data_IF_978274500655
#
_entry.id   IF_978274500655
#
_cell.length_a   1.000
_cell.length_b   1.000
_cell.length_c   1.000
_cell.angle_alpha   90.00
_cell.angle_beta   90.00
_cell.angle_gamma   90.00
#
_symmetry.space_group_name_H-M   'P 1'
#
loop_
_entity.id
_entity.type
_entity.pdbx_description
1 polymer ?
#
# COMPACT_ATOMS: atom_id res chain seq x y z
N UNK A 1 -13.76 3.31 -2.03
CA UNK A 1 -12.76 2.34 -3.39
C UNK A 1 -11.03 2.47 -2.81
N UNK A 2 -10.61 1.63 -3.01
CA UNK A 2 -8.72 2.17 -3.00
C UNK A 2 -8.43 1.92 -4.32
N UNK A 3 -6.63 2.44 -4.59
CA UNK A 3 -5.85 2.30 -5.70
C UNK A 3 -5.06 1.14 -5.18
N UNK A 4 -4.81 0.24 -6.03
CA UNK A 4 -4.42 -0.78 -6.04
C UNK A 4 -3.20 -1.12 -7.17
N UNK A 5 -1.99 -0.59 -7.54
CA UNK A 5 -1.20 -0.51 -8.44
C UNK A 5 0.30 -1.70 -8.29
N UNK A 6 0.27 -2.61 -7.20
CA UNK A 6 0.51 -3.40 -6.94
C UNK A 6 2.15 -4.13 -7.86
N UNK A 7 0.84 -5.01 -9.19
CA UNK A 7 1.49 -5.18 -10.42
C UNK A 7 2.16 -4.13 -11.03
N UNK A 8 2.14 -2.71 -11.11
CA UNK A 8 3.39 -2.02 -11.68
C UNK A 8 4.32 -1.31 -10.88
N UNK A 9 4.29 -1.74 -9.75
CA UNK A 9 6.01 -1.43 -9.07
C UNK A 9 6.80 -2.09 -9.37
N UNK A 10 8.31 -1.59 -10.01
CA UNK A 10 9.04 -1.90 -10.47
C UNK A 10 10.46 -1.91 -9.33
N UNK A 11 10.04 -0.85 -8.35
CA UNK A 11 10.85 -0.35 -7.29
C UNK A 11 10.49 0.79 -6.47
N UNK A 12 11.27 1.15 -5.45
CA UNK A 12 11.14 1.92 -4.80
C UNK A 12 12.10 2.32 -3.52
N UNK A 13 11.50 3.51 -2.58
CA UNK A 13 12.67 3.74 -2.18
C UNK A 13 11.85 4.34 -0.65
N UNK A 14 11.78 3.88 0.36
CA UNK A 14 11.22 4.51 1.37
C UNK A 14 11.85 5.26 2.32
N UNK A 15 11.73 6.35 3.66
CA UNK A 15 12.62 6.42 4.47
C UNK A 15 11.34 7.22 5.60
N UNK A 16 11.66 6.11 6.56
CA UNK A 16 10.73 6.66 7.83
C UNK A 16 11.89 6.63 9.07
N UNK A 17 13.11 7.45 8.89
CA UNK A 17 14.36 7.52 9.77
C UNK A 17 13.85 8.81 10.89
N UNK A 18 12.98 9.91 9.92
CA UNK A 18 12.06 10.41 10.70
C UNK A 18 11.14 10.24 11.99
N UNK A 19 11.06 10.41 12.99
CA UNK A 19 10.07 9.51 13.95
C UNK A 19 8.25 10.51 13.12
N UNK A 20 7.42 10.31 12.83
CA UNK A 20 5.93 10.62 12.13
C UNK A 20 6.02 11.07 11.28
N UNK A 21 7.30 10.74 10.23
CA UNK A 21 7.41 10.92 8.67
C UNK A 21 7.67 9.74 7.81
N UNK A 22 7.30 9.63 6.94
CA UNK A 22 7.47 8.14 5.73
C UNK A 22 7.39 9.23 4.48
N UNK A 23 9.21 9.05 4.03
CA UNK A 23 9.08 9.94 3.02
C UNK A 23 9.68 8.82 1.65
N UNK A 24 9.69 9.54 0.53
CA UNK A 24 9.88 8.25 -0.20
C UNK A 24 9.32 8.78 -1.85
N UNK A 25 10.07 7.57 -2.69
CA UNK A 25 8.97 7.39 -4.16
C UNK A 25 9.05 5.79 -4.50
N UNK A 26 7.96 5.63 -5.45
CA UNK A 26 7.72 4.48 -5.61
C UNK A 26 8.07 4.56 -7.36
N UNK A 27 8.39 3.64 -7.90
CA UNK A 27 8.84 3.86 -9.60
C UNK A 27 7.51 2.83 -10.31
N UNK A 28 6.91 3.10 -10.77
CA UNK A 28 5.68 2.10 -11.34
C UNK A 28 5.85 1.72 -13.11
N UNK A 29 5.35 0.93 -13.51
CA UNK A 29 5.31 0.69 -14.90
C UNK A 29 4.71 1.20 -15.48
N UNK A 30 5.07 1.80 -17.15
CA UNK A 30 4.28 2.98 -17.36
C UNK A 30 3.68 4.08 -17.35
N UNK A 31 4.85 4.24 -16.23
CA UNK A 31 4.29 5.98 -15.62
C UNK A 31 6.00 6.08 -15.72
N UNK A 32 6.14 7.24 -16.49
CA UNK A 32 7.31 7.48 -16.63
C UNK A 32 7.97 8.26 -15.31
N UNK A 33 7.71 8.77 -14.66
CA UNK A 33 7.95 9.41 -13.27
C UNK A 33 7.57 8.80 -12.10
N UNK A 34 8.92 8.83 -11.46
CA UNK A 34 8.10 8.36 -9.62
C UNK A 34 7.59 9.13 -9.33
N UNK A 35 6.62 8.59 -8.69
CA UNK A 35 5.40 8.82 -7.48
C UNK A 35 6.67 9.21 -6.21
N UNK A 36 6.09 10.47 -5.84
CA UNK A 36 6.73 10.83 -4.47
C UNK A 36 5.94 10.89 -3.27
N UNK A 37 6.51 10.61 -2.08
CA UNK A 37 5.46 10.01 -0.64
C UNK A 37 6.13 11.08 -0.10
N UNK A 38 4.89 11.43 0.60
CA UNK A 38 4.97 12.64 1.66
C UNK A 38 4.18 11.82 2.69
N UNK A 39 4.90 11.43 3.75
CA UNK A 39 3.42 10.65 4.38
C UNK A 39 3.86 11.08 5.96
N UNK A 40 2.49 12.11 6.80
CA UNK A 40 2.32 11.87 8.22
C UNK A 40 2.32 10.18 8.73
N UNK A 41 2.94 9.74 9.96
CA UNK A 41 3.03 9.05 10.15
C UNK A 41 4.45 7.29 9.92
N UNK A 42 4.39 6.60 11.00
CA UNK A 42 5.34 5.66 11.11
C UNK A 42 4.90 4.64 10.19
N UNK A 43 6.11 3.41 10.05
CA UNK A 43 5.70 2.19 9.77
C UNK A 43 5.85 1.48 10.83
N UNK A 44 5.16 0.28 10.57
CA UNK A 44 5.51 -0.67 11.36
C UNK A 44 6.61 -0.96 12.55
N UNK A 45 6.36 -1.78 13.34
CA UNK A 45 7.83 -2.35 14.45
C UNK A 45 9.14 -2.80 13.08
N UNK A 46 8.78 -3.13 12.01
CA UNK A 46 9.61 -4.21 11.58
C UNK A 46 10.32 -2.90 10.33
N UNK A 47 10.14 -2.06 10.31
CA UNK A 47 10.36 -0.65 8.93
C UNK A 47 10.51 0.13 10.21
N UNK A 48 9.88 0.62 10.82
CA UNK A 48 10.14 2.30 11.41
C UNK A 48 11.15 1.85 12.09
N UNK A 49 11.95 3.65 11.70
CA UNK A 49 13.40 3.83 11.64
C UNK A 49 14.28 3.88 10.74
N UNK A 50 14.05 2.94 9.64
CA UNK A 50 14.35 2.36 8.50
C UNK A 50 14.65 3.11 7.37
N UNK A 51 15.83 3.26 6.66
CA UNK A 51 15.30 3.34 5.32
C UNK A 51 15.75 1.83 4.34
N UNK A 52 15.08 2.14 3.44
CA UNK A 52 14.92 0.82 2.79
C UNK A 52 14.29 0.95 0.92
N UNK A 53 15.19 0.10 0.40
CA UNK A 53 14.45 -0.12 -0.95
C UNK A 53 13.41 -1.21 -0.87
N UNK A 54 12.87 -1.19 -1.98
CA UNK A 54 11.75 -2.08 -2.47
C UNK A 54 12.43 -2.47 -3.66
N UNK A 55 12.15 -3.60 -4.22
CA UNK A 55 12.71 -4.00 -5.17
C UNK A 55 11.49 -5.47 -5.77
N UNK A 56 11.38 -5.36 -7.20
CA UNK A 56 10.35 -6.63 -7.78
C UNK A 56 11.81 -8.31 -7.90
N UNK A 57 11.27 -9.21 -6.91
CA UNK A 57 11.99 -10.33 -6.93
C UNK A 57 11.29 -11.34 -7.99
N UNK A 58 10.23 -11.17 -8.15
CA UNK A 58 9.45 -12.17 -8.95
C UNK A 58 8.37 -11.28 -10.00
N UNK A 59 8.76 -11.73 -11.29
CA UNK A 59 7.25 -11.02 -12.60
C UNK A 59 5.96 -11.58 -11.97
N UNK A 60 5.17 -10.50 -11.94
CA UNK A 60 4.02 -10.76 -12.22
C UNK A 60 3.10 -12.08 -13.14
N UNK A 61 1.86 -12.47 -12.52
CA UNK A 61 1.40 -13.66 -13.23
C UNK A 61 0.52 -12.81 -14.13
N UNK A 62 0.60 -13.10 -15.59
CA UNK A 62 -0.65 -12.03 -16.11
C UNK A 62 -1.62 -12.92 -15.85
N UNK A 63 -2.82 -11.80 -15.32
CA UNK A 63 -3.87 -12.12 -15.56
C UNK A 63 -4.67 -11.82 -16.74
N UNK A 64 -5.65 -12.44 -17.07
CA UNK A 64 -6.58 -11.99 -18.28
C UNK A 64 -7.29 -10.96 -18.24
N UNK A 65 -7.65 -10.35 -16.73
CA UNK A 65 -8.40 -8.93 -16.41
C UNK A 65 -7.35 -7.68 -16.92
N UNK A 66 -7.86 -6.99 -18.00
CA UNK A 66 -7.29 -5.64 -18.35
C UNK A 66 -7.06 -5.03 -16.81
N UNK A 67 -5.69 -4.99 -16.45
CA UNK A 67 -5.42 -4.17 -15.71
C UNK A 67 -5.75 -2.77 -15.70
N UNK A 68 -5.98 -1.89 -14.48
CA UNK A 68 -6.65 -0.92 -14.22
C UNK A 68 -6.07 0.51 -15.30
N UNK A 69 -6.32 1.08 -15.79
CA UNK A 69 -5.20 2.12 -16.28
C UNK A 69 -4.86 3.08 -15.42
N UNK A 70 -4.22 2.94 -14.65
CA UNK A 70 -3.75 3.61 -13.47
C UNK A 70 -2.74 5.59 -13.67
N UNK A 71 -3.31 5.73 -15.17
CA UNK A 71 -3.09 6.67 -16.11
C UNK A 71 -3.57 8.09 -14.96
N UNK A 72 -4.60 8.06 -13.92
CA UNK A 72 -5.22 9.03 -13.03
C UNK A 72 -4.45 9.03 -11.64
N UNK A 73 -3.45 8.04 -11.17
CA UNK A 73 -2.73 8.16 -10.13
C UNK A 73 -1.91 9.81 -9.72
N UNK A 74 -1.92 10.62 -9.45
CA UNK A 74 -1.71 11.70 -9.03
C UNK A 74 0.09 11.13 -8.70
N UNK A 75 1.08 11.86 -9.06
CA UNK A 75 2.70 11.43 -8.70
C UNK A 75 2.95 12.04 -7.42
N UNK A 76 2.14 13.40 -6.81
CA UNK A 76 2.18 13.55 -5.52
C UNK A 76 1.27 13.12 -4.55
N UNK A 77 1.71 11.85 -4.04
CA UNK A 77 1.30 11.05 -3.02
C UNK A 77 1.71 12.26 -1.42
N UNK A 78 1.09 13.36 -1.35
CA UNK A 78 0.62 13.77 0.01
C UNK A 78 -0.25 13.00 1.03
N UNK A 79 -0.23 13.01 2.44
CA UNK A 79 -0.61 12.10 3.13
C UNK A 79 -0.82 12.05 4.41
N UNK A 80 -1.06 10.22 4.84
CA UNK A 80 -1.35 9.98 5.92
C UNK A 80 -0.90 8.33 5.53
N UNK A 81 -0.05 8.19 6.89
CA UNK A 81 0.52 6.27 6.84
C UNK A 81 -1.09 5.43 7.38
N UNK A 82 -1.53 5.02 6.86
CA UNK A 82 -2.64 3.67 7.07
C UNK A 82 -1.72 2.72 7.78
N UNK A 83 -0.96 2.09 7.08
CA UNK A 83 0.01 0.80 7.48
C UNK A 83 0.72 0.09 6.37
N UNK A 84 2.16 0.47 7.20
CA UNK A 84 3.58 -0.26 6.23
C UNK A 84 4.28 -1.52 7.30
N UNK A 85 3.89 -2.39 6.26
CA UNK A 85 5.06 -3.73 6.69
C UNK A 85 5.43 -4.56 6.07
N UNK A 86 6.81 -5.13 6.10
CA UNK A 86 7.47 -6.15 5.24
C UNK A 86 7.02 -7.61 6.14
N UNK A 87 6.94 -7.27 7.29
CA UNK A 87 6.22 -9.04 7.95
C UNK A 87 4.27 -9.54 7.36
N UNK A 88 4.30 -8.79 7.31
CA UNK A 88 2.62 -10.08 7.20
C UNK A 88 2.66 -11.07 6.22
N UNK A 89 1.99 -12.11 6.70
CA UNK A 89 2.54 -13.08 5.98
C UNK A 89 0.91 -13.25 6.05
N UNK A 90 0.85 -14.07 4.42
CA UNK A 90 -0.25 -13.77 3.95
C UNK A 90 -0.31 -15.55 3.08
N UNK A 91 -1.43 -16.40 2.77
CA UNK A 91 -1.28 -17.39 1.47
C UNK A 91 -0.85 -16.80 -0.13
N UNK A 92 -0.05 -17.13 0.04
CA UNK A 92 0.41 -16.85 -1.66
C UNK A 92 0.11 -18.60 -2.19
N UNK A 93 -0.29 -17.55 -3.54
CA UNK A 93 -0.64 -19.02 -5.01
C UNK A 93 0.24 -18.94 -6.16
N UNK A 94 0.40 -19.69 -6.69
CA UNK A 94 1.57 -19.71 -8.13
C UNK A 94 0.63 -19.97 -9.33
N UNK A 95 -0.49 -19.32 -9.09
CA UNK A 95 -1.33 -19.55 -10.21
C UNK A 95 -2.15 -18.09 -10.32
N UNK A 96 -2.80 -17.72 -11.64
CA UNK A 96 -3.46 -16.44 -11.83
C UNK A 96 -4.56 -16.56 -10.96
N UNK A 97 -5.13 -14.81 -10.81
CA UNK A 97 -6.40 -14.39 -9.35
C UNK A 97 -7.37 -14.88 -10.38
N UNK A 98 -7.54 -15.30 -11.47
CA UNK A 98 -8.98 -15.24 -12.20
C UNK A 98 -9.04 -17.16 -12.05
N UNK A 99 -8.23 -17.86 -11.84
CA UNK A 99 -7.82 -19.16 -11.76
C UNK A 99 -8.61 -19.71 -10.28
N UNK A 100 -7.61 -18.64 -9.15
CA UNK A 100 -7.97 -18.88 -8.11
C UNK A 100 -9.11 -18.62 -8.16
N UNK A 101 -9.87 -17.36 -8.06
CA UNK A 101 -11.31 -17.13 -7.99
C UNK A 101 -11.72 -18.20 -8.31
N UNK A 102 -11.70 -18.90 -9.44
CA UNK A 102 -12.71 -19.60 -10.25
C UNK A 102 -12.83 -21.30 -9.49
N UNK A 103 -11.42 -21.61 -9.04
CA UNK A 103 -10.93 -22.96 -8.50
C UNK A 103 -12.27 -23.24 -6.93
N UNK A 104 -11.95 -21.46 -6.10
CA UNK A 104 -12.21 -21.61 -4.80
C UNK A 104 -13.85 -21.53 -4.98
N UNK A 105 -14.61 -20.62 -5.94
CA UNK A 105 -16.30 -21.17 -6.32
C UNK A 105 -16.31 -22.18 -6.71
N UNK A 106 -15.05 -22.99 -6.84
CA UNK A 106 -15.58 -24.69 -7.53
C UNK A 106 -15.69 -25.45 -6.18
N UNK A 107 -15.83 -25.06 -4.66
CA UNK A 107 -15.38 -25.31 -3.65
C UNK A 107 -14.04 -26.03 -3.32
N UNK A 108 -12.99 -26.01 -4.11
CA UNK A 108 -11.68 -26.93 -4.48
C UNK A 108 -10.46 -25.77 -3.50
N UNK A 109 -9.63 -26.42 -2.80
CA UNK A 109 -8.45 -25.61 -1.91
C UNK A 109 -7.41 -25.75 -2.71
N UNK A 110 -7.08 -24.56 -3.90
CA UNK A 110 -5.31 -24.93 -4.53
C UNK A 110 -4.53 -24.72 -3.47
N UNK A 111 -3.43 -25.44 -3.93
CA UNK A 111 -2.44 -25.09 -3.07
C UNK A 111 -2.11 -23.62 -3.03
N UNK A 112 -0.96 -23.95 -1.65
CA UNK A 112 -0.55 -22.02 -0.91
C UNK A 112 0.72 -22.23 -0.24
N UNK A 113 1.12 -21.28 -0.53
CA UNK A 113 2.71 -21.37 0.72
C UNK A 113 2.17 -20.39 1.33
N UNK A 114 3.14 -20.27 2.50
CA UNK A 114 3.24 -18.83 3.75
C UNK A 114 4.05 -18.02 3.42
N UNK A 115 4.24 -16.48 2.84
CA UNK A 115 4.99 -16.06 2.37
C UNK A 115 4.96 -14.47 3.35
N UNK A 116 6.41 -13.83 3.25
CA UNK A 116 5.80 -12.62 4.02
C UNK A 116 5.23 -11.86 2.88
N UNK A 117 4.72 -10.28 2.91
CA UNK A 117 4.41 -9.94 1.98
C UNK A 117 4.95 -8.05 2.52
N UNK A 118 5.20 -7.52 1.50
CA UNK A 118 5.18 -5.88 1.97
C UNK A 118 3.74 -5.87 0.97
N UNK A 119 3.21 -4.77 2.25
CA UNK A 119 1.99 -4.28 2.72
C UNK A 119 2.13 -2.69 2.60
N UNK A 120 2.18 -1.77 1.89
CA UNK A 120 2.15 -0.98 1.43
C UNK A 120 0.55 -0.14 1.41
N UNK A 121 0.39 0.86 2.67
CA UNK A 121 -1.13 1.71 3.16
C UNK A 121 -1.24 3.22 2.70
N UNK A 122 -1.88 3.46 2.50
CA UNK A 122 -1.86 4.96 2.61
C UNK A 122 -2.76 5.69 2.38
N UNK A 123 -3.43 7.30 3.05
CA UNK A 123 -4.32 8.07 2.36
C UNK A 123 -3.79 8.88 1.75
N UNK A 124 -3.50 9.36 0.73
CA UNK A 124 -3.43 10.23 -0.50
C UNK A 124 -4.09 11.41 -0.25
N UNK A 125 -4.05 12.82 -0.46
CA UNK A 125 -4.81 13.67 -0.30
C UNK A 125 -5.63 13.95 -1.82
N UNK A 126 -4.68 13.50 -2.49
CA UNK A 126 -5.24 13.69 -4.24
C UNK A 126 -5.88 12.67 -4.63
N UNK A 127 -5.56 11.62 -4.26
CA UNK A 127 -6.41 10.02 -4.54
C UNK A 127 -7.18 9.08 -3.42
N UNK A 128 -7.24 9.28 -2.81
CA UNK A 128 -7.82 8.95 -1.22
C UNK A 128 -7.05 7.51 -0.90
N UNK A 129 -7.51 6.77 -0.57
CA UNK A 129 -6.79 5.22 -0.14
C UNK A 129 -6.28 4.49 -1.39
N UNK A 130 -4.69 4.11 -0.96
CA UNK A 130 -3.88 3.55 -1.92
C UNK A 130 -3.47 2.16 -1.44
N UNK A 131 -3.31 0.90 -2.15
CA UNK A 131 -2.76 -0.11 -1.82
C UNK A 131 -2.03 -0.92 -2.34
N UNK A 132 -0.64 -1.22 -1.83
CA UNK A 132 -0.12 -2.42 -2.11
C UNK A 132 0.00 -3.35 -1.47
N UNK A 133 -0.09 -4.63 -1.70
CA UNK A 133 0.04 -5.92 -0.97
C UNK A 133 0.57 -6.89 -2.01
N UNK A 134 1.84 -6.98 -1.83
CA UNK A 134 2.53 -8.47 -2.56
C UNK A 134 3.47 -9.12 -1.85
N UNK A 135 3.79 -10.03 -2.31
CA UNK A 135 4.88 -11.19 -1.72
C UNK A 135 5.99 -11.26 -3.16
N UNK A 136 6.00 -10.81 -4.06
CA UNK A 136 7.15 -10.58 -5.21
C UNK A 136 7.43 -9.44 -4.68
N UNK A 137 7.60 -8.56 -3.96
CA UNK A 137 8.13 -7.24 -3.54
C UNK A 137 8.99 -7.34 -2.34
N UNK A 138 10.22 -7.15 -2.39
CA UNK A 138 10.98 -7.31 -1.09
C UNK A 138 11.86 -6.13 -0.70
N UNK A 139 12.08 -5.52 0.37
CA UNK A 139 12.45 -4.79 1.24
C UNK A 139 14.46 -5.12 1.35
N UNK A 140 14.60 -4.24 1.00
CA UNK A 140 16.40 -4.00 1.69
C UNK A 140 16.83 -2.77 2.44
N UNK A 141 16.60 -2.84 3.51
CA UNK A 141 17.30 -2.01 4.37
C UNK A 141 18.84 -1.75 4.24
N UNK A 142 18.89 0.10 4.44
CA UNK A 142 19.72 0.76 4.35
C UNK A 142 20.39 1.90 5.52
N UNK A 143 21.65 1.41 5.81
CA UNK A 143 22.12 1.57 6.71
C UNK A 143 21.60 1.34 7.96
N UNK A 144 21.36 2.39 9.39
CA UNK A 144 21.33 2.09 10.34
C UNK A 144 19.83 2.72 11.02
N UNK A 145 19.34 1.40 11.89
CA UNK A 145 18.07 1.96 12.43
C UNK A 145 17.60 3.89 13.14
N UNK A 146 17.25 4.38 12.91
CA UNK A 146 17.00 5.87 13.37
C UNK A 146 16.47 5.53 14.94
N UNK A 147 15.57 4.83 15.30
CA UNK A 147 14.33 4.93 16.00
C UNK A 147 13.56 3.55 15.99
N UNK A 148 13.13 2.93 17.79
CA UNK A 148 11.98 2.20 17.85
C UNK A 148 11.23 2.35 18.52
N UNK A 149 10.06 2.07 17.90
CA UNK A 149 8.85 2.05 18.61
C UNK A 149 8.85 1.24 19.86
N UNK A 150 8.44 1.76 20.92
CA UNK A 150 7.44 1.15 22.30
C UNK A 150 6.78 0.42 21.92
N UNK A 151 6.19 -0.68 22.66
CA UNK A 151 5.11 -0.99 22.53
C UNK A 151 3.41 0.14 22.53
N UNK A 152 3.89 0.78 23.20
CA UNK A 152 2.61 1.96 23.62
C UNK A 152 2.63 3.17 22.57
N UNK A 153 3.60 3.27 21.96
CA UNK A 153 3.78 4.49 20.52
C UNK A 153 3.57 3.40 19.48
N UNK A 154 3.29 2.11 18.98
CA UNK A 154 3.03 1.42 18.33
C UNK A 154 1.09 1.51 18.11
N UNK A 155 1.36 1.10 19.55
CA UNK A 155 -0.32 0.92 19.77
C UNK A 155 -1.24 2.29 19.19
N UNK A 156 -0.65 3.17 19.85
CA UNK A 156 -1.03 4.74 19.46
C UNK A 156 -1.06 4.66 18.37
N UNK A 157 0.01 4.24 17.57
CA UNK A 157 0.10 4.88 15.91
C UNK A 157 -0.86 4.52 15.17
N UNK A 158 -1.38 2.59 15.79
CA UNK A 158 -2.13 1.93 15.06
C UNK A 158 -3.51 2.32 15.21
N UNK A 159 -3.85 3.18 16.35
CA UNK A 159 -5.05 3.45 17.22
C UNK A 159 -4.93 5.15 16.15
N UNK A 160 -3.80 6.11 15.81
CA UNK A 160 -3.99 7.07 14.59
C UNK A 160 -4.49 6.55 13.82
N UNK A 161 -3.31 5.86 12.71
CA UNK A 161 -3.90 5.32 11.25
C UNK A 161 -5.25 5.07 11.64
N UNK A 162 -5.92 3.98 12.34
CA UNK A 162 -7.39 3.26 11.94
C UNK A 162 -7.94 4.57 12.09
N UNK A 163 -7.90 5.75 12.73
CA UNK A 163 -8.88 7.10 12.59
C UNK A 163 -8.74 7.49 11.50
N UNK A 164 -7.35 7.52 10.68
CA UNK A 164 -7.32 8.10 9.57
C UNK A 164 -8.25 7.38 8.52
N UNK A 165 -8.63 6.10 8.53
CA UNK A 165 -9.50 5.82 7.77
C UNK A 165 -11.00 6.20 8.11
N UNK A 166 -11.31 6.06 9.21
CA UNK A 166 -12.58 6.90 9.90
C UNK A 166 -12.79 8.71 9.34
N UNK A 167 -11.61 8.87 9.60
CA UNK A 167 -12.01 10.26 8.75
C UNK A 167 -11.67 10.62 7.45
N UNK A 168 -11.30 9.64 6.38
CA UNK A 168 -11.30 9.09 4.71
C UNK A 168 -12.98 8.87 4.74
N UNK A 169 -13.77 7.63 5.41
CA UNK A 169 -14.66 7.87 5.05
C UNK A 169 -15.78 8.71 5.35
N UNK A 170 -15.60 9.14 6.12
CA UNK A 170 -16.53 10.49 6.29
C UNK A 170 -16.44 11.86 5.92
N UNK A 171 -14.97 12.38 5.09
CA UNK A 171 -14.80 13.16 3.92
C UNK A 171 -15.63 12.56 2.61
N UNK A 172 -15.46 11.37 2.74
CA UNK A 172 -15.94 10.48 1.27
C UNK A 172 -17.89 10.61 0.86
N UNK A 173 -18.08 10.46 2.62
CA UNK A 173 -19.65 10.53 2.68
C UNK A 173 -19.67 11.96 2.39
N UNK A 174 -19.21 12.87 3.42
CA UNK A 174 -19.47 14.69 2.51
C UNK A 174 -19.76 14.98 1.17
N UNK A 175 -18.63 14.28 0.41
CA UNK A 175 -18.56 14.48 -1.12
C UNK A 175 -19.34 13.89 -1.88
N UNK A 176 -19.64 12.74 -1.42
CA UNK A 176 -20.55 11.68 -2.03
C UNK A 176 -22.22 12.72 -2.18
N UNK A 177 -22.92 13.44 -0.55
CA UNK A 177 -23.79 14.23 -0.39
C UNK A 177 -23.85 15.42 -1.28
N UNK A 178 -22.74 16.40 -1.27
CA UNK A 178 -22.95 17.16 -2.18
C UNK A 178 -22.43 16.98 -3.41
N UNK A 179 -22.04 15.79 -4.28
CA UNK A 179 -22.54 15.96 -5.82
C UNK A 179 -23.52 15.67 -5.83
N UNK A 180 -24.42 14.46 -5.06
CA UNK A 180 -25.52 14.09 -5.21
C UNK A 180 -26.83 15.16 -5.35
N UNK A 181 -26.66 16.54 -4.27
CA UNK A 181 -27.63 17.67 -4.13
C UNK A 181 -26.98 18.59 -5.52
N UNK A 182 -25.73 18.98 -6.29
CA UNK A 182 -25.60 19.61 -7.08
C UNK A 182 -25.97 18.90 -8.25
N UNK A 183 -26.00 17.26 -8.35
CA UNK A 183 -27.06 16.45 -9.77
C UNK A 183 -28.66 17.03 -9.73
N UNK A 184 -29.22 16.85 -9.14
CA UNK A 184 -30.65 16.83 -8.56
C UNK A 184 -30.81 18.76 -8.63
N UNK A 185 -30.06 19.61 -9.05
CA UNK A 185 -30.35 20.84 -8.91
C UNK A 185 -30.44 21.28 -10.30
#
# INVERSE_FOLDING_TARGET
MAWRPERLIKAGQLDNTTLGWTVGWLELEGIDQRLQLKLAGNCHPDLAGWKFNIHRVETEIPSTDTSPTYSGISLDQSGHVGDITADQMIKHHDIPDDELVRRLMAGEKPPFTWRKCLYLEWYSNANGRVVIQSTRLEVERIGERAFELTKDQWKEQSRQNADELGHFMAQLGDALEQRDAEDDA
#
